data_IF_057177258957
#
_entry.id   IF_057177258957
#
_cell.length_a   1.000
_cell.length_b   1.000
_cell.length_c   1.000
_cell.angle_alpha   90.00
_cell.angle_beta   90.00
_cell.angle_gamma   90.00
#
_symmetry.space_group_name_H-M   'P 1'
#
loop_
_entity.id
_entity.type
_entity.pdbx_description
1 polymer ?
#
# COMPACT_ATOMS: atom_id res chain seq x y z
N UNK A 1 15.16 66.62 4.29
CA UNK A 1 16.84 65.89 3.47
C UNK A 1 16.42 64.11 4.02
N UNK A 2 16.95 63.54 3.05
CA UNK A 2 17.11 61.91 3.45
C UNK A 2 17.14 61.68 4.79
N UNK A 3 16.89 60.58 5.05
CA UNK A 3 17.44 59.90 6.37
C UNK A 3 18.84 59.35 6.40
N UNK A 4 19.68 59.70 7.42
CA UNK A 4 20.83 58.84 7.69
C UNK A 4 21.15 57.50 8.27
N UNK A 5 21.99 56.52 8.36
CA UNK A 5 21.68 55.54 9.19
C UNK A 5 22.04 55.97 10.79
N UNK A 6 23.03 57.06 10.97
CA UNK A 6 23.48 57.34 12.32
C UNK A 6 21.88 58.40 12.69
N UNK A 7 21.09 58.92 11.82
CA UNK A 7 19.77 59.64 12.13
C UNK A 7 18.77 58.27 13.04
N UNK A 8 18.78 57.18 12.17
CA UNK A 8 17.74 56.12 12.26
C UNK A 8 18.14 55.40 13.88
N UNK A 9 19.66 55.41 13.85
CA UNK A 9 20.09 54.92 14.81
C UNK A 9 19.66 55.64 16.34
N UNK A 10 20.09 56.99 16.05
CA UNK A 10 19.97 57.64 16.96
C UNK A 10 18.41 58.06 17.51
N UNK A 11 17.48 58.02 16.82
CA UNK A 11 16.01 57.94 17.12
C UNK A 11 15.34 57.49 18.43
N UNK A 12 15.15 58.13 19.41
CA UNK A 12 14.60 58.10 20.43
C UNK A 12 12.84 57.78 20.46
N UNK A 13 12.27 57.40 21.02
CA UNK A 13 10.95 57.18 20.87
C UNK A 13 10.29 58.20 22.05
N UNK A 14 9.25 58.83 21.55
CA UNK A 14 8.32 60.10 22.36
C UNK A 14 7.47 59.42 22.71
N UNK A 15 6.28 60.18 23.58
CA UNK A 15 5.25 60.05 24.13
C UNK A 15 4.11 59.16 23.28
N UNK A 16 4.29 60.29 21.95
CA UNK A 16 3.67 59.55 20.74
C UNK A 16 4.46 58.76 19.64
N UNK A 17 3.91 58.12 18.67
CA UNK A 17 4.70 57.46 17.17
C UNK A 17 4.91 58.39 16.87
N UNK A 18 6.04 58.70 16.50
CA UNK A 18 7.27 59.68 15.91
C UNK A 18 7.36 59.49 14.54
N UNK A 19 7.08 60.72 13.52
CA UNK A 19 7.67 60.00 12.02
C UNK A 19 8.60 60.41 11.64
N UNK A 20 9.50 59.66 11.22
CA UNK A 20 10.94 60.65 10.61
C UNK A 20 10.90 60.13 9.02
N UNK A 21 11.09 61.37 8.22
CA UNK A 21 10.35 61.20 6.54
C UNK A 21 11.46 61.02 5.60
N UNK A 22 12.20 59.70 4.89
CA UNK A 22 13.03 59.20 4.23
C UNK A 22 13.12 60.06 3.15
N UNK A 23 11.48 60.59 2.18
CA UNK A 23 11.33 61.14 1.06
C UNK A 23 10.29 59.97 0.46
N UNK A 24 10.20 60.16 -1.00
CA UNK A 24 9.65 59.36 -1.63
C UNK A 24 8.08 58.47 -1.08
N UNK A 25 7.92 58.80 -0.15
CA UNK A 25 6.56 58.42 1.02
C UNK A 25 7.26 57.24 2.00
N UNK A 26 8.45 56.91 2.25
CA UNK A 26 9.28 56.45 2.83
C UNK A 26 9.49 57.10 4.17
N UNK A 27 9.08 56.42 5.18
CA UNK A 27 9.36 57.12 6.72
C UNK A 27 9.94 55.91 7.95
N UNK A 28 10.27 56.02 8.79
CA UNK A 28 10.69 55.40 9.86
C UNK A 28 9.70 55.76 11.23
N UNK A 29 8.42 54.95 11.68
CA UNK A 29 8.07 55.05 12.62
C UNK A 29 8.51 54.65 13.70
N UNK A 30 8.45 55.58 14.86
CA UNK A 30 9.50 55.27 16.23
C UNK A 30 8.36 55.22 17.11
N UNK A 31 8.08 54.11 17.24
CA UNK A 31 6.83 54.17 18.41
C UNK A 31 7.02 54.21 19.89
N UNK A 32 6.63 54.81 20.97
CA UNK A 32 6.56 54.91 22.27
C UNK A 32 7.04 53.96 22.80
N UNK A 33 7.38 52.58 22.56
CA UNK A 33 7.50 51.32 23.10
C UNK A 33 9.41 50.95 22.71
N UNK A 34 9.99 52.11 21.82
CA UNK A 34 11.22 52.12 21.31
C UNK A 34 11.28 50.87 20.07
N UNK A 35 10.59 50.43 19.55
CA UNK A 35 10.58 50.11 18.03
C UNK A 35 10.29 50.65 16.87
N UNK A 36 11.30 50.34 16.06
CA UNK A 36 11.15 51.15 15.14
C UNK A 36 10.98 50.92 13.71
N UNK A 37 10.03 50.93 12.79
CA UNK A 37 9.63 50.24 12.11
C UNK A 37 9.55 50.95 10.03
N UNK A 38 9.91 50.35 9.87
CA UNK A 38 9.86 50.84 8.11
C UNK A 38 8.26 51.00 7.29
N UNK A 39 7.75 52.20 7.08
CA UNK A 39 6.51 52.21 6.56
C UNK A 39 6.27 52.65 5.35
N UNK A 40 6.32 52.61 4.17
CA UNK A 40 5.98 53.63 3.03
C UNK A 40 4.24 53.55 2.51
N UNK A 41 3.77 55.20 2.75
CA UNK A 41 2.99 55.74 2.08
C UNK A 41 2.78 55.82 1.04
N UNK A 42 1.80 55.24 -0.04
CA UNK A 42 1.51 55.50 -1.00
C UNK A 42 -0.12 55.73 -1.38
N UNK A 43 -0.53 55.80 -2.78
CA UNK A 43 -1.99 55.77 -3.25
C UNK A 43 -2.20 55.12 -4.10
N UNK A 44 -3.48 53.89 -4.28
CA UNK A 44 -3.83 53.49 -5.40
C UNK A 44 -5.22 54.00 -5.45
N UNK A 45 -5.75 54.04 -6.94
CA UNK A 45 -7.23 54.16 -7.18
C UNK A 45 -7.90 55.51 -6.31
N UNK A 46 -7.03 56.53 -5.64
CA UNK A 46 -6.84 57.83 -4.97
C UNK A 46 -7.32 57.81 -3.01
N UNK A 47 -7.26 55.74 -3.03
CA UNK A 47 -7.42 55.74 -1.55
C UNK A 47 -5.52 55.47 -1.49
N UNK A 48 -5.26 56.08 -0.09
CA UNK A 48 -4.14 55.91 1.09
C UNK A 48 -3.91 54.68 0.98
N UNK A 49 -2.89 54.62 1.32
CA UNK A 49 -2.23 52.80 2.17
C UNK A 49 -1.06 53.15 2.41
N UNK A 50 -0.67 52.13 3.28
CA UNK A 50 0.69 52.18 4.28
C UNK A 50 1.04 50.66 4.36
N UNK A 51 2.24 50.74 3.41
CA UNK A 51 3.10 49.45 3.56
C UNK A 51 3.92 49.21 4.62
N UNK A 52 4.44 48.10 5.05
CA UNK A 52 5.27 47.92 6.30
C UNK A 52 6.18 47.29 5.15
N UNK A 53 7.32 47.77 5.60
CA UNK A 53 9.01 47.35 4.83
C UNK A 53 10.09 46.54 5.81
N UNK A 54 9.25 46.52 6.73
CA UNK A 54 10.75 45.73 7.53
C UNK A 54 10.58 46.27 9.41
N UNK A 55 11.13 45.64 10.41
CA UNK A 55 11.31 46.56 11.11
C UNK A 55 12.80 46.69 11.83
N UNK A 56 13.68 48.16 12.16
CA UNK A 56 14.77 48.03 12.32
C UNK A 56 15.38 48.03 13.40
N UNK A 57 16.17 46.85 13.94
CA UNK A 57 17.49 46.80 12.81
C UNK A 57 17.46 45.79 12.13
N UNK A 58 16.60 44.73 11.98
CA UNK A 58 16.53 43.84 11.37
C UNK A 58 16.35 44.23 9.45
N UNK A 59 15.98 45.04 9.27
CA UNK A 59 15.69 45.81 8.04
C UNK A 59 16.89 46.86 8.11
N UNK A 60 17.88 47.43 7.62
CA UNK A 60 19.15 48.63 7.06
C UNK A 60 17.87 49.70 6.54
N UNK A 61 18.69 51.00 6.68
CA UNK A 61 17.60 52.22 6.23
C UNK A 61 18.12 51.30 4.01
N UNK A 62 19.48 50.64 3.63
CA UNK A 62 19.61 50.33 2.24
C UNK A 62 18.58 49.53 1.98
N UNK A 63 18.67 48.51 2.97
CA UNK A 63 17.34 47.70 2.65
C UNK A 63 16.08 47.67 2.59
N UNK A 64 15.34 48.86 3.22
CA UNK A 64 14.25 49.46 3.44
C UNK A 64 13.67 50.21 2.16
N UNK A 65 15.04 50.79 1.58
CA UNK A 65 15.05 51.49 0.32
C UNK A 65 14.77 51.14 -1.06
N UNK A 66 15.77 49.55 -0.96
CA UNK A 66 15.58 48.40 -1.84
C UNK A 66 14.16 48.08 -1.99
N UNK A 67 13.38 48.02 -1.01
CA UNK A 67 11.75 47.44 -0.37
C UNK A 67 11.35 48.30 -1.14
N UNK A 68 11.08 49.70 -1.05
CA UNK A 68 10.59 50.56 -1.32
C UNK A 68 10.81 50.80 -3.11
N UNK A 69 11.90 50.64 -3.57
CA UNK A 69 12.00 50.62 -4.93
C UNK A 69 11.54 49.67 -5.79
N UNK A 70 11.56 48.29 -5.17
CA UNK A 70 10.65 47.23 -5.58
C UNK A 70 9.28 47.16 -5.52
N UNK A 71 8.65 47.78 -4.81
CA UNK A 71 7.21 48.26 -4.15
C UNK A 71 6.80 49.29 -5.19
N UNK A 72 7.78 50.17 -5.59
CA UNK A 72 7.31 51.19 -6.28
C UNK A 72 7.28 50.66 -7.76
N UNK A 73 8.00 50.22 -8.59
CA UNK A 73 8.33 49.10 -9.37
C UNK A 73 6.75 48.24 -10.16
N UNK A 74 6.17 47.43 -9.01
CA UNK A 74 4.96 47.12 -8.81
C UNK A 74 3.78 47.98 -9.00
N UNK A 75 3.97 48.98 -8.29
CA UNK A 75 2.34 50.00 -8.54
C UNK A 75 2.32 50.72 -9.82
N UNK A 76 3.82 50.95 -10.46
CA UNK A 76 4.09 51.48 -11.50
C UNK A 76 3.47 50.35 -12.93
N UNK A 77 3.38 49.27 -12.69
CA UNK A 77 2.31 48.31 -13.48
C UNK A 77 1.55 48.20 -13.07
N UNK A 78 1.26 49.06 -12.47
CA UNK A 78 -0.78 48.70 -11.86
C UNK A 78 -1.09 47.72 -11.13
N UNK A 79 -0.20 46.68 -10.21
CA UNK A 79 -0.56 46.40 -9.23
C UNK A 79 0.12 46.87 -8.39
N UNK A 80 -1.45 46.66 -7.38
CA UNK A 80 -1.42 47.19 -5.41
C UNK A 80 -0.50 45.99 -4.72
N UNK A 81 1.17 46.78 -4.10
CA UNK A 81 2.07 45.84 -3.54
C UNK A 81 1.13 45.09 -2.66
N UNK A 82 0.88 45.60 -1.96
CA UNK A 82 -0.26 44.73 -0.37
C UNK A 82 -1.17 43.97 -0.87
N UNK A 83 -1.92 44.11 -2.25
CA UNK A 83 -2.94 43.53 -2.76
C UNK A 83 -1.79 41.84 -3.07
N UNK A 84 -0.94 42.20 -3.62
CA UNK A 84 -0.02 41.07 -4.19
C UNK A 84 0.22 40.39 -3.12
N UNK A 85 0.63 41.11 -1.79
CA UNK A 85 1.45 40.23 -0.77
C UNK A 85 0.42 39.06 -0.63
N UNK A 86 -0.97 39.93 0.45
CA UNK A 86 -1.49 39.66 0.60
C UNK A 86 -2.15 37.87 0.12
N UNK A 87 -2.23 38.36 -1.21
CA UNK A 87 -2.33 37.08 -2.60
C UNK A 87 -1.76 36.33 -2.05
N UNK A 88 -0.37 36.25 -2.11
CA UNK A 88 0.53 35.43 -1.91
C UNK A 88 0.56 34.95 -0.85
N UNK A 89 0.70 35.44 0.45
CA UNK A 89 0.53 34.89 1.05
C UNK A 89 -0.87 34.25 1.71
N UNK A 90 -1.94 33.78 1.07
CA UNK A 90 -3.08 33.46 1.00
C UNK A 90 -2.51 31.83 0.56
N UNK A 91 -2.17 32.19 -0.86
CA UNK A 91 -2.13 31.12 -1.50
C UNK A 91 -0.60 30.06 -0.90
N UNK A 92 0.46 30.38 -0.80
CA UNK A 92 1.30 29.63 0.04
C UNK A 92 0.56 29.13 1.13
N UNK A 93 -0.48 29.57 2.33
CA UNK A 93 -1.33 29.00 3.37
C UNK A 93 -1.82 27.92 2.29
N UNK A 94 -2.74 28.36 1.62
CA UNK A 94 -4.04 27.34 0.88
C UNK A 94 -2.76 26.03 -0.18
N UNK A 95 -1.92 25.98 -0.52
CA UNK A 95 -0.85 25.33 -0.88
C UNK A 95 -0.26 24.75 0.17
N UNK A 96 0.17 24.84 1.39
CA UNK A 96 0.56 23.94 2.67
C UNK A 96 -0.43 23.48 2.85
N UNK A 97 -2.14 23.89 2.98
CA UNK A 97 -2.82 23.09 3.92
C UNK A 97 -3.68 21.96 2.05
N UNK A 98 -3.40 22.04 0.85
CA UNK A 98 -3.64 21.20 -0.24
C UNK A 98 -2.04 20.81 -0.65
N UNK A 99 -1.20 20.30 0.47
CA UNK A 99 -0.03 19.82 0.10
C UNK A 99 -0.62 18.04 0.24
N UNK A 100 0.80 17.17 -0.74
CA UNK A 100 0.23 16.25 -1.47
C UNK A 100 -0.29 15.32 -0.39
N UNK A 101 0.60 14.92 0.63
CA UNK A 101 0.24 14.02 2.16
C UNK A 101 -1.23 14.55 2.60
N UNK A 102 -1.48 15.61 2.55
CA UNK A 102 -2.99 16.24 3.03
C UNK A 102 -3.95 15.53 2.24
N UNK A 103 -3.83 15.83 1.28
CA UNK A 103 -4.79 15.77 0.13
C UNK A 103 -4.85 13.81 0.00
N UNK A 104 -3.42 12.61 0.28
CA UNK A 104 -3.42 11.14 0.20
C UNK A 104 -4.39 10.84 1.36
N UNK A 105 -4.21 11.68 2.71
CA UNK A 105 -4.71 11.50 3.82
C UNK A 105 -6.70 11.30 3.42
N UNK A 106 -6.65 12.16 2.99
CA UNK A 106 -8.30 12.69 2.56
C UNK A 106 -8.86 11.28 1.59
N UNK A 107 -7.95 10.99 0.65
CA UNK A 107 -8.00 9.99 -0.56
C UNK A 107 -7.99 8.98 0.17
N UNK A 108 -7.56 8.48 1.34
CA UNK A 108 -7.29 7.29 1.85
C UNK A 108 -8.49 7.16 2.41
N UNK A 109 -8.87 8.31 3.38
CA UNK A 109 -10.33 8.03 4.78
C UNK A 109 -11.56 7.67 3.79
N UNK A 110 -11.44 8.29 1.70
CA UNK A 110 -12.57 7.96 1.21
C UNK A 110 -12.73 6.60 0.54
N UNK A 111 -11.42 6.19 0.24
CA UNK A 111 -11.07 4.75 -0.25
C UNK A 111 -11.09 3.80 0.46
N UNK A 112 -10.73 3.61 1.89
CA UNK A 112 -10.01 2.73 2.97
C UNK A 112 -11.58 1.63 3.11
N UNK A 113 -12.65 2.38 3.39
CA UNK A 113 -14.08 1.61 3.50
C UNK A 113 -14.18 0.42 2.96
N UNK A 114 -13.99 0.17 1.27
CA UNK A 114 -14.07 -0.40 0.45
C UNK A 114 -13.09 -1.72 0.38
N UNK A 115 -12.16 -1.66 1.50
CA UNK A 115 -10.88 -2.24 1.72
C UNK A 115 -11.08 -3.21 3.00
N UNK A 116 -10.10 -3.89 2.93
CA UNK A 116 -9.55 -4.26 4.27
C UNK A 116 -8.92 -4.10 5.42
N UNK A 117 -9.47 -3.74 6.31
CA UNK A 117 -7.77 -3.17 7.38
C UNK A 117 -6.20 -3.05 6.94
N UNK A 118 -6.50 -4.39 6.68
CA UNK A 118 -5.04 -5.01 6.61
C UNK A 118 -4.88 -4.17 5.15
N UNK A 119 -5.29 -3.98 4.21
CA UNK A 119 -4.98 -3.99 3.08
C UNK A 119 -4.88 -2.23 3.34
N UNK A 120 -5.79 -1.41 3.73
CA UNK A 120 -5.67 0.10 3.95
C UNK A 120 -4.43 0.16 4.64
N UNK A 121 -3.95 -0.37 5.73
CA UNK A 121 -2.77 -0.13 6.76
C UNK A 121 -1.09 -0.16 6.19
N UNK A 122 -1.54 -0.97 4.97
CA UNK A 122 -0.30 -1.67 4.06
C UNK A 122 0.13 -0.42 3.67
N UNK A 123 -1.06 0.16 2.66
CA UNK A 123 -1.19 1.09 1.38
C UNK A 123 -0.42 2.47 2.10
N UNK A 124 -0.98 2.99 3.58
CA UNK A 124 -1.19 4.22 4.29
C UNK A 124 0.76 3.73 4.58
N UNK A 125 1.16 2.97 5.36
CA UNK A 125 2.48 2.39 5.28
C UNK A 125 3.38 2.64 4.55
N UNK A 126 2.91 1.93 3.28
CA UNK A 126 4.27 2.80 1.78
C UNK A 126 4.12 4.18 1.91
N UNK A 127 2.69 4.79 1.87
CA UNK A 127 3.02 6.17 1.42
C UNK A 127 3.87 7.01 2.50
N UNK A 128 3.82 6.95 3.76
CA UNK A 128 4.36 7.34 4.86
C UNK A 128 5.76 6.75 4.46
N UNK A 129 6.34 5.24 4.33
CA UNK A 129 8.06 5.28 4.18
C UNK A 129 8.29 6.11 2.78
N UNK A 130 7.71 5.98 1.59
CA UNK A 130 8.44 5.90 0.36
C UNK A 130 7.85 6.85 -0.17
N UNK A 131 6.66 7.38 0.00
CA UNK A 131 6.08 8.73 -0.89
C UNK A 131 6.02 10.11 -0.61
N UNK A 132 5.96 10.23 1.16
CA UNK A 132 5.91 11.52 2.08
C UNK A 132 6.82 11.85 2.23
N UNK A 133 8.26 11.63 2.00
CA UNK A 133 8.76 12.09 2.52
C UNK A 133 10.12 12.72 1.39
N UNK A 134 9.29 12.25 -0.43
CA UNK A 134 9.93 12.90 -1.46
C UNK A 134 8.48 14.15 -1.51
N UNK A 135 7.65 13.76 -1.63
CA UNK A 135 6.27 15.11 -1.88
C UNK A 135 5.54 15.23 -1.47
N UNK A 136 5.35 14.98 -0.05
CA UNK A 136 4.45 14.48 0.77
C UNK A 136 3.96 16.26 0.91
N UNK A 137 5.28 16.86 1.27
CA UNK A 137 5.21 18.35 1.93
C UNK A 137 4.77 19.35 0.54
N UNK A 138 4.80 18.93 -0.66
CA UNK A 138 4.77 19.39 -1.68
C UNK A 138 3.15 19.88 -2.24
N UNK A 139 2.97 21.23 -2.68
CA UNK A 139 1.45 21.39 -3.21
C UNK A 139 0.81 20.33 -4.12
N UNK A 140 -0.36 19.59 -3.92
CA UNK A 140 -0.68 18.56 -4.79
C UNK A 140 -0.71 19.18 -6.23
N UNK A 141 -1.26 20.40 -5.91
CA UNK A 141 -0.79 20.63 -7.90
C UNK A 141 -0.23 21.07 -8.26
N UNK A 142 1.32 20.99 -7.74
CA UNK A 142 2.54 21.74 -8.31
C UNK A 142 3.28 20.32 -8.80
N UNK A 143 3.44 19.33 -8.11
CA UNK A 143 3.79 18.68 -7.98
C UNK A 143 4.25 17.71 -9.53
N UNK A 144 5.50 17.88 -10.07
CA UNK A 144 5.66 17.34 -11.63
C UNK A 144 6.02 15.77 -11.41
N UNK A 145 5.88 15.19 -12.93
CA UNK A 145 6.49 14.09 -13.54
C UNK A 145 8.39 13.65 -12.95
N UNK A 146 9.23 14.96 -12.81
CA UNK A 146 10.17 14.50 -12.84
C UNK A 146 10.54 14.17 -11.02
N UNK A 147 9.71 14.90 -9.81
CA UNK A 147 9.90 14.50 -8.89
C UNK A 147 9.04 13.13 -8.44
N UNK A 148 8.30 12.73 -9.06
CA UNK A 148 7.74 11.12 -9.20
C UNK A 148 9.10 10.20 -9.47
N UNK A 149 9.42 10.59 -10.59
CA UNK A 149 10.79 10.09 -11.34
C UNK A 149 11.82 9.59 -10.53
N UNK A 150 11.75 10.77 -9.63
CA UNK A 150 13.00 11.11 -8.54
C UNK A 150 12.87 9.79 -7.16
N UNK A 151 11.34 10.43 -6.91
CA UNK A 151 10.83 9.22 -5.89
C UNK A 151 11.08 7.74 -6.29
N UNK A 152 10.60 7.72 -7.71
CA UNK A 152 10.59 5.90 -8.09
C UNK A 152 12.25 5.67 -8.12
N UNK A 153 13.30 6.71 -8.43
CA UNK A 153 14.56 5.89 -8.63
C UNK A 153 15.15 5.77 -7.29
N UNK A 154 14.98 6.27 -6.47
CA UNK A 154 15.00 6.25 -4.96
C UNK A 154 14.43 4.67 -4.25
N UNK A 155 13.15 4.55 -4.34
CA UNK A 155 12.97 3.13 -4.24
C UNK A 155 13.87 2.05 -5.17
N UNK A 156 13.78 2.51 -6.25
CA UNK A 156 14.14 1.40 -7.13
C UNK A 156 15.83 1.10 -6.87
N UNK A 157 16.58 2.21 -6.10
CA UNK A 157 18.14 1.80 -5.82
C UNK A 157 18.28 0.69 -4.50
N UNK A 158 16.57 0.77 -4.17
CA UNK A 158 16.73 -0.68 -2.83
C UNK A 158 16.93 -1.90 -3.48
N UNK A 159 16.54 -1.90 -4.49
CA UNK A 159 16.18 -3.49 -5.18
C UNK A 159 14.29 -3.80 -5.19
N UNK A 160 13.40 -2.79 -4.55
CA UNK A 160 12.46 -2.98 -4.64
C UNK A 160 11.03 -2.30 -6.06
N UNK A 161 11.75 -2.27 -7.00
CA UNK A 161 11.03 -2.41 -8.28
C UNK A 161 9.74 -2.59 -8.02
N UNK A 162 9.20 -3.49 -7.60
CA UNK A 162 7.43 -3.72 -7.73
C UNK A 162 6.78 -2.63 -6.51
N UNK A 163 7.64 -2.59 -5.52
CA UNK A 163 7.14 -1.37 -4.32
C UNK A 163 7.14 -0.02 -4.86
N UNK A 164 7.65 0.69 -6.01
CA UNK A 164 8.09 1.74 -7.09
C UNK A 164 7.16 1.94 -8.27
N UNK A 165 6.21 0.80 -8.41
CA UNK A 165 5.46 0.59 -9.24
C UNK A 165 4.20 1.07 -8.58
N UNK A 166 4.18 0.31 -7.65
CA UNK A 166 2.95 0.48 -6.51
C UNK A 166 2.57 1.92 -6.24
N UNK A 167 3.66 2.59 -6.17
CA UNK A 167 3.61 3.88 -5.26
C UNK A 167 2.82 4.52 -6.60
N UNK A 168 3.24 4.89 -7.47
CA UNK A 168 3.06 5.47 -8.43
C UNK A 168 1.80 5.02 -9.10
N UNK A 169 1.25 3.98 -9.14
CA UNK A 169 -0.13 3.54 -9.67
C UNK A 169 -1.08 4.15 -8.38
N UNK A 170 -0.50 4.26 -6.85
CA UNK A 170 -1.43 5.06 -5.80
C UNK A 170 -1.36 6.09 -6.07
N UNK A 171 -0.26 7.17 -5.92
CA UNK A 171 0.05 7.86 -5.89
C UNK A 171 -0.41 8.77 -7.70
N UNK A 172 -1.12 8.18 -8.65
CA UNK A 172 -1.86 8.45 -9.08
C UNK A 172 -3.55 8.48 -9.05
N UNK A 173 -3.75 7.53 -8.07
CA UNK A 173 -5.20 7.95 -7.44
C UNK A 173 -5.52 8.77 -6.51
N UNK A 174 -4.67 9.01 -5.69
CA UNK A 174 -4.43 10.28 -5.22
C UNK A 174 -5.13 11.54 -6.50
N UNK A 175 -3.66 11.68 -7.33
CA UNK A 175 -3.94 12.93 -7.90
C UNK A 175 -5.37 12.54 -8.68
N UNK A 176 -5.78 11.66 -9.27
CA UNK A 176 -7.50 11.39 -9.49
C UNK A 176 -8.34 12.62 -8.69
N UNK A 177 -8.15 11.86 -7.64
CA UNK A 177 -9.11 12.55 -6.31
C UNK A 177 -8.79 13.88 -6.05
N UNK A 178 -7.28 14.14 -6.25
CA UNK A 178 -7.34 16.12 -6.22
C UNK A 178 -8.23 16.53 -7.21
N UNK A 179 -8.04 15.97 -8.98
CA UNK A 179 -8.79 16.20 -9.58
C UNK A 179 -10.39 16.47 -9.44
N UNK A 180 -10.74 14.98 -9.53
CA UNK A 180 -12.54 15.47 -8.88
C UNK A 180 -12.57 16.55 -7.97
N UNK A 181 -11.61 16.82 -6.71
CA UNK A 181 -11.73 17.87 -6.15
C UNK A 181 -11.41 19.44 -6.33
N UNK A 182 -11.31 19.59 -7.47
CA UNK A 182 -10.40 20.85 -7.85
C UNK A 182 -9.38 21.47 -7.45
N UNK A 183 -8.89 20.25 -6.32
CA UNK A 183 -7.46 20.40 -5.89
C UNK A 183 -6.02 20.58 -7.07
N UNK A 184 -6.34 19.77 -8.06
CA UNK A 184 -5.22 19.43 -8.91
C UNK A 184 -6.03 19.93 -10.24
N UNK A 185 -5.06 20.49 -11.50
CA UNK A 185 -5.80 20.39 -12.91
C UNK A 185 -5.26 18.76 -14.02
N UNK A 186 -4.06 18.09 -13.28
CA UNK A 186 -3.02 17.49 -13.90
C UNK A 186 -2.94 15.95 -13.07
N UNK A 187 -2.31 14.89 -13.37
CA UNK A 187 -2.40 14.06 -13.01
C UNK A 187 -0.71 13.51 -13.42
N UNK A 188 0.48 14.28 -13.32
CA UNK A 188 1.61 13.67 -13.37
C UNK A 188 2.06 12.29 -13.68
N UNK A 189 1.65 11.54 -12.69
CA UNK A 189 1.88 9.89 -12.31
C UNK A 189 1.63 9.38 -13.97
N UNK A 190 0.36 9.76 -14.96
CA UNK A 190 -0.41 9.44 -16.45
C UNK A 190 0.77 9.70 -17.06
N UNK A 191 1.81 10.40 -16.97
CA UNK A 191 2.83 10.87 -18.02
C UNK A 191 4.12 9.86 -17.55
N UNK A 192 4.04 8.57 -16.44
CA UNK A 192 5.12 7.78 -16.34
C UNK A 192 4.78 6.42 -16.36
N UNK A 193 5.23 6.02 -17.75
CA UNK A 193 5.13 4.25 -18.10
C UNK A 193 6.21 3.77 -17.19
N UNK A 194 6.36 3.09 -16.16
CA UNK A 194 7.32 2.39 -15.26
C UNK A 194 8.32 1.65 -16.07
N UNK A 195 7.73 0.93 -17.33
CA UNK A 195 8.73 0.52 -17.91
C UNK A 195 10.14 1.76 -18.66
N UNK A 196 9.82 2.47 -19.06
CA UNK A 196 10.78 3.73 -18.82
C UNK A 196 11.59 4.20 -18.25
N UNK A 197 11.43 3.83 -16.71
CA UNK A 197 12.03 4.87 -16.11
C UNK A 197 12.60 3.66 -15.24
N UNK A 198 12.19 2.50 -14.58
CA UNK A 198 12.52 1.49 -13.73
C UNK A 198 13.09 -0.02 -14.28
N UNK A 199 13.93 -0.06 -14.27
CA UNK A 199 14.87 -1.96 -14.82
C UNK A 199 13.38 -2.33 -14.66
N UNK A 200 13.70 -2.95 -16.39
CA UNK A 200 13.12 -4.56 -16.19
C UNK A 200 13.75 -5.80 -15.75
N UNK A 201 12.39 -5.70 -14.48
CA UNK A 201 12.53 -7.45 -13.96
C UNK A 201 12.10 -8.14 -14.34
N UNK A 202 12.42 -9.60 -14.71
CA UNK A 202 11.58 -10.96 -15.21
C UNK A 202 10.82 -11.25 -14.33
N UNK A 203 10.07 -11.06 -14.48
CA UNK A 203 8.53 -12.17 -13.77
C UNK A 203 8.77 -13.05 -13.18
N UNK A 204 9.66 -13.48 -12.13
CA UNK A 204 9.99 -14.64 -11.55
C UNK A 204 8.28 -15.29 -11.06
N UNK A 205 8.00 -16.59 -11.54
CA UNK A 205 6.40 -17.45 -10.52
C UNK A 205 7.38 -17.38 -9.02
N UNK A 206 6.05 -17.37 -8.28
CA UNK A 206 6.46 -18.04 -7.46
C UNK A 206 7.19 -19.28 -6.90
N UNK A 207 7.68 -18.93 -6.26
CA UNK A 207 8.57 -20.47 -6.17
C UNK A 207 7.93 -22.07 -5.95
N UNK A 208 7.75 -22.48 -6.49
CA UNK A 208 7.32 -24.13 -6.86
C UNK A 208 8.42 -24.88 -7.13
N UNK A 209 8.34 -26.31 -6.32
CA UNK A 209 9.09 -27.70 -6.76
C UNK A 209 8.63 -28.11 -8.13
N UNK A 210 9.20 -28.76 -8.43
CA UNK A 210 8.72 -30.22 -9.65
C UNK A 210 8.19 -31.35 -9.42
N UNK A 211 6.95 -31.71 -9.78
CA UNK A 211 6.92 -32.78 -9.61
C UNK A 211 7.40 -33.88 -8.94
N UNK A 212 8.78 -34.07 -9.45
CA UNK A 212 9.35 -35.70 -9.22
C UNK A 212 10.22 -34.88 -8.10
N UNK A 213 9.81 -33.65 -7.25
CA UNK A 213 10.37 -33.22 -6.48
C UNK A 213 9.73 -33.38 -4.97
N UNK A 214 8.57 -33.88 -4.97
CA UNK A 214 6.90 -33.91 -4.08
C UNK A 214 7.65 -35.13 -3.46
N UNK A 215 7.67 -35.90 -3.69
CA UNK A 215 8.09 -37.46 -2.98
C UNK A 215 8.69 -36.68 -1.71
N UNK A 216 10.07 -35.91 -1.89
CA UNK A 216 11.23 -35.70 -1.11
C UNK A 216 10.51 -34.33 0.26
N UNK A 217 9.41 -33.51 -0.48
CA UNK A 217 8.85 -32.66 0.06
C UNK A 217 8.44 -33.09 1.44
N UNK A 218 7.56 -34.29 0.92
CA UNK A 218 6.20 -34.77 1.92
C UNK A 218 7.67 -35.75 2.52
N UNK A 219 8.11 -36.64 2.20
CA UNK A 219 8.98 -37.55 3.66
C UNK A 219 9.49 -35.70 4.46
N UNK A 220 9.95 -34.72 3.97
CA UNK A 220 11.04 -33.72 4.82
C UNK A 220 9.66 -33.14 5.74
N UNK A 221 8.40 -33.14 5.32
CA UNK A 221 7.14 -32.67 6.20
C UNK A 221 6.90 -33.34 7.32
N UNK A 222 6.75 -35.48 6.79
CA UNK A 222 6.64 -36.34 7.68
C UNK A 222 7.51 -36.24 8.96
N UNK A 223 9.02 -35.70 8.71
CA UNK A 223 10.10 -35.43 9.49
C UNK A 223 10.36 -34.41 10.12
N UNK A 224 9.20 -33.12 9.68
CA UNK A 224 9.62 -31.87 10.48
C UNK A 224 9.53 -31.84 11.92
N UNK A 225 10.48 -31.41 12.80
CA UNK A 225 11.00 -31.45 14.06
C UNK A 225 10.34 -30.27 14.42
N UNK A 226 9.60 -29.33 13.86
CA UNK A 226 9.10 -28.14 15.21
C UNK A 226 7.75 -28.74 15.29
N UNK A 227 6.53 -27.35 15.62
CA UNK A 227 5.57 -27.79 16.10
C UNK A 227 4.80 -28.74 15.35
N UNK A 228 4.18 -30.14 16.02
CA UNK A 228 2.82 -31.05 15.73
C UNK A 228 1.88 -30.35 14.52
N UNK A 229 1.33 -28.98 15.04
CA UNK A 229 0.32 -28.15 14.27
C UNK A 229 0.91 -27.39 13.20
N UNK A 230 1.91 -27.19 13.03
CA UNK A 230 2.68 -27.01 11.95
C UNK A 230 2.89 -27.89 10.82
N UNK A 231 3.37 -29.24 11.68
CA UNK A 231 3.53 -30.23 10.34
C UNK A 231 2.19 -31.01 9.61
N UNK A 232 1.12 -30.83 10.62
CA UNK A 232 -0.48 -30.76 10.61
C UNK A 232 -0.67 -30.16 9.19
N UNK A 233 -0.54 -29.06 9.38
CA UNK A 233 -0.67 -27.67 8.51
C UNK A 233 -0.28 -28.21 6.93
N UNK A 234 0.96 -27.96 7.28
CA UNK A 234 1.53 -28.35 6.20
C UNK A 234 0.87 -29.48 4.89
N UNK A 235 0.93 -30.73 5.89
CA UNK A 235 0.27 -31.78 5.08
C UNK A 235 -1.44 -31.52 4.97
N UNK A 236 -2.30 -30.83 6.02
CA UNK A 236 -3.13 -30.60 5.15
C UNK A 236 -3.37 -29.70 4.20
N UNK A 237 -2.41 -28.63 3.60
CA UNK A 237 -2.21 -28.02 2.52
C UNK A 237 -1.84 -28.78 1.15
N UNK A 238 -0.73 -30.16 1.43
CA UNK A 238 -0.63 -30.62 0.48
C UNK A 238 -1.89 -31.52 0.58
N UNK A 239 -2.48 -32.36 1.09
CA UNK A 239 -4.06 -32.41 0.37
C UNK A 239 -4.56 -31.79 -0.44
N UNK A 240 -5.03 -30.76 0.09
CA UNK A 240 -6.48 -29.86 -0.04
C UNK A 240 -5.94 -28.89 -1.15
N UNK A 241 -4.72 -28.44 -0.98
CA UNK A 241 -4.00 -26.70 -1.90
C UNK A 241 -4.67 -26.07 -1.88
N UNK A 242 -5.51 -25.19 -0.70
CA UNK A 242 -6.35 -24.50 -0.59
C UNK A 242 -5.30 -23.44 0.01
N UNK A 243 -5.45 -21.58 -0.13
CA UNK A 243 -4.76 -20.76 -0.12
C UNK A 243 -4.59 -20.96 1.58
N UNK A 244 -3.34 -20.46 1.66
CA UNK A 244 -2.58 -20.16 2.55
C UNK A 244 -3.16 -19.46 4.17
N UNK A 245 -3.46 -18.59 3.67
CA UNK A 245 -5.02 -17.29 4.21
C UNK A 245 -6.07 -18.71 4.50
N UNK A 246 -6.89 -18.84 4.12
CA UNK A 246 -7.92 -20.10 3.82
C UNK A 246 -7.51 -21.13 4.75
N UNK A 247 -6.37 -22.01 4.59
CA UNK A 247 -6.04 -22.65 5.27
C UNK A 247 -5.38 -22.94 7.47
N UNK A 248 -4.98 -21.46 7.45
CA UNK A 248 -4.68 -20.66 8.84
C UNK A 248 -5.57 -20.29 9.50
N UNK A 249 -6.93 -19.72 8.84
CA UNK A 249 -7.75 -18.72 9.36
C UNK A 249 -8.95 -19.96 9.61
N UNK A 250 -8.96 -21.37 8.79
CA UNK A 250 -9.83 -22.31 9.12
C UNK A 250 -10.58 -22.32 11.04
N UNK A 251 -11.67 -22.74 10.93
CA UNK A 251 -12.39 -22.84 12.07
C UNK A 251 -12.61 -23.95 11.99
N UNK A 252 -12.88 -24.75 13.32
CA UNK A 252 -13.63 -25.99 13.67
C UNK A 252 -14.90 -26.28 13.14
N UNK A 253 -15.80 -25.08 13.02
CA UNK A 253 -17.26 -25.03 12.65
C UNK A 253 -17.28 -25.04 11.20
N UNK A 254 -16.55 -24.80 10.44
CA UNK A 254 -16.57 -25.12 9.18
C UNK A 254 -16.31 -26.47 8.12
N UNK A 255 -16.09 -27.44 9.45
CA UNK A 255 -15.62 -28.83 8.70
C UNK A 255 -16.82 -29.69 9.31
N UNK A 256 -17.43 -30.26 8.48
CA UNK A 256 -18.20 -31.65 8.70
C UNK A 256 -17.67 -33.22 8.19
N UNK A 257 -17.02 -33.67 9.05
CA UNK A 257 -16.04 -34.99 9.31
C UNK A 257 -16.84 -36.10 8.94
N UNK A 258 -18.23 -36.21 8.98
CA UNK A 258 -18.87 -37.41 8.66
C UNK A 258 -18.91 -37.24 7.22
N UNK A 259 -19.27 -36.01 6.42
CA UNK A 259 -20.16 -35.52 5.29
C UNK A 259 -18.64 -35.17 4.17
N UNK A 260 -17.14 -35.39 5.24
CA UNK A 260 -15.99 -35.39 4.62
C UNK A 260 -15.90 -33.91 3.48
N UNK A 261 -16.39 -32.59 4.27
CA UNK A 261 -16.39 -31.55 3.74
C UNK A 261 -16.13 -30.85 4.63
N UNK A 262 -15.32 -29.71 4.15
CA UNK A 262 -14.68 -28.24 4.64
C UNK A 262 -15.63 -26.96 4.09
N UNK A 263 -16.64 -26.36 4.56
CA UNK A 263 -17.31 -25.04 4.11
C UNK A 263 -16.57 -24.03 4.49
N UNK A 264 -15.72 -23.52 3.54
CA UNK A 264 -15.18 -22.03 3.96
C UNK A 264 -15.87 -20.83 3.25
N UNK A 265 -16.65 -19.56 4.24
CA UNK A 265 -17.51 -19.14 4.20
C UNK A 265 -17.09 -17.69 3.58
N UNK A 266 -18.16 -16.93 2.57
CA UNK A 266 -17.49 -16.01 1.88
C UNK A 266 -17.08 -15.08 2.17
N UNK A 267 -17.03 -14.61 3.27
CA UNK A 267 -16.38 -13.81 4.44
C UNK A 267 -14.68 -13.60 4.24
N UNK A 268 -14.61 -15.24 4.41
CA UNK A 268 -12.68 -15.61 4.59
C UNK A 268 -12.15 -16.11 2.84
N UNK A 269 -13.05 -16.34 2.20
CA UNK A 269 -12.41 -16.01 0.64
C UNK A 269 -12.53 -14.90 0.53
N UNK A 270 -10.93 -14.60 -0.90
CA UNK A 270 -10.88 -13.84 -1.45
C UNK A 270 -11.89 -12.73 -2.59
N UNK A 271 -12.76 -13.69 -3.12
CA UNK A 271 -13.74 -13.76 -4.29
C UNK A 271 -14.68 -13.12 -3.32
N UNK A 272 -15.20 -13.64 -2.20
CA UNK A 272 -16.31 -13.31 -1.66
C UNK A 272 -17.69 -14.24 -2.02
N UNK A 273 -16.83 -15.67 -2.66
CA UNK A 273 -17.92 -16.48 -3.08
C UNK A 273 -17.97 -17.64 -1.96
N UNK A 274 -18.85 -18.49 -1.39
CA UNK A 274 -18.50 -19.22 -0.25
C UNK A 274 -18.05 -20.60 -1.50
N UNK A 275 -17.06 -21.53 -0.50
CA UNK A 275 -16.28 -22.40 -0.99
C UNK A 275 -15.98 -24.20 -0.52
N UNK A 276 -16.59 -24.65 -0.99
CA UNK A 276 -16.71 -26.57 -0.46
C UNK A 276 -15.33 -26.99 -1.11
N UNK A 277 -14.58 -27.54 -0.02
CA UNK A 277 -13.31 -28.74 -0.27
C UNK A 277 -13.75 -30.22 0.22
N UNK A 278 -14.38 -30.86 -1.39
CA UNK A 278 -13.79 -32.11 -0.61
C UNK A 278 -13.29 -32.63 0.34
N UNK A 279 -13.10 -33.75 1.20
CA UNK A 279 -11.91 -33.85 2.42
C UNK A 279 -11.79 -35.35 1.10
N UNK A 280 -10.61 -36.24 1.42
CA UNK A 280 -10.25 -36.93 1.29
C UNK A 280 -10.01 -38.10 2.52
N UNK A 281 -10.34 -39.63 2.77
CA UNK A 281 -10.16 -39.98 3.50
C UNK A 281 -9.12 -39.54 4.90
N UNK A 282 -7.51 -39.50 4.29
CA UNK A 282 -6.38 -38.99 4.63
C UNK A 282 -6.79 -37.97 5.44
N UNK A 283 -7.29 -36.97 4.42
CA UNK A 283 -7.46 -35.24 5.15
C UNK A 283 -8.27 -35.74 6.36
N UNK A 284 -9.11 -36.73 6.31
CA UNK A 284 -10.22 -36.65 7.72
C UNK A 284 -9.38 -37.35 8.48
N UNK A 285 -9.14 -38.45 8.65
CA UNK A 285 -7.99 -38.71 9.95
C UNK A 285 -6.93 -37.86 10.59
N UNK A 286 -6.68 -36.96 9.48
CA UNK A 286 -5.08 -36.18 9.67
C UNK A 286 -5.91 -34.80 10.73
N UNK A 287 -7.56 -34.74 10.44
CA UNK A 287 -8.01 -33.81 11.05
C UNK A 287 -8.32 -34.64 12.35
N UNK A 288 -9.52 -35.78 12.37
CA UNK A 288 -9.42 -36.18 13.91
C UNK A 288 -8.40 -36.51 14.55
N UNK A 289 -7.13 -36.10 14.32
CA UNK A 289 -5.70 -36.21 14.78
C UNK A 289 -5.55 -34.95 15.04
N UNK A 290 -5.54 -33.89 14.57
CA UNK A 290 -5.79 -32.77 14.66
C UNK A 290 -6.62 -31.86 15.82
N UNK A 291 -7.85 -32.86 15.83
CA UNK A 291 -9.03 -32.55 17.02
C UNK A 291 -8.60 -32.69 18.23
N UNK A 292 -7.77 -33.89 18.90
CA UNK A 292 -7.18 -34.48 20.12
C UNK A 292 -6.33 -32.98 20.14
N UNK A 293 -5.53 -31.73 19.73
CA UNK A 293 -4.73 -31.51 19.95
C UNK A 293 -4.97 -29.62 20.01
N UNK A 294 -6.20 -29.19 19.16
CA UNK A 294 -6.39 -28.27 18.95
C UNK A 294 -8.12 -27.71 19.33
N UNK A 295 -9.22 -28.92 19.12
CA UNK A 295 -9.92 -29.30 19.39
C UNK A 295 -11.48 -28.47 20.12
N UNK A 296 -10.33 -28.23 21.06
CA UNK A 296 -10.90 -27.06 22.37
C UNK A 296 -11.01 -26.00 22.23
N UNK A 297 -9.93 -25.21 20.82
CA UNK A 297 -9.78 -24.28 20.02
C UNK A 297 -11.13 -23.57 18.54
N UNK A 298 -11.42 -22.74 18.62
CA UNK A 298 -11.83 -22.02 17.81
C UNK A 298 -11.53 -22.10 16.59
N UNK A 299 -10.03 -22.15 16.80
CA UNK A 299 -9.43 -22.19 14.94
C UNK A 299 -8.87 -23.99 15.56
N UNK A 300 -8.52 -23.92 13.65
CA UNK A 300 -8.33 -25.62 13.81
C UNK A 300 -6.64 -25.03 13.63
N UNK A 301 -5.93 -23.99 13.31
CA UNK A 301 -4.05 -23.70 13.57
C UNK A 301 -4.10 -22.67 14.62
N UNK A 302 -4.52 -22.87 15.79
CA UNK A 302 -4.16 -21.39 16.97
C UNK A 302 -3.06 -21.14 16.51
N UNK A 303 -2.57 -19.77 16.96
CA UNK A 303 -1.43 -19.16 17.36
C UNK A 303 -0.56 -19.77 18.80
N UNK A 304 0.40 -19.63 18.63
CA UNK A 304 1.28 -20.23 19.70
C UNK A 304 1.25 -19.33 21.20
N UNK A 305 1.04 -18.17 20.50
CA UNK A 305 1.37 -16.99 22.23
C UNK A 305 -0.02 -16.08 22.38
N UNK A 306 -1.12 -16.78 21.54
CA UNK A 306 -2.69 -15.99 21.32
C UNK A 306 -3.20 -16.78 20.77
N UNK A 307 -3.85 -18.04 21.17
CA UNK A 307 -4.93 -19.06 21.00
C UNK A 307 -6.25 -18.26 20.37
N UNK A 308 -6.42 -17.26 20.47
CA UNK A 308 -7.40 -17.07 20.03
C UNK A 308 -7.87 -16.54 18.48
N UNK A 309 -6.16 -16.37 18.20
CA UNK A 309 -5.86 -16.02 16.65
C UNK A 309 -5.00 -17.38 16.23
N UNK A 310 -5.40 -16.39 14.59
CA UNK A 310 -4.78 -17.87 13.31
C UNK A 310 -3.31 -18.04 13.71
N UNK A 311 -2.56 -19.32 14.12
CA UNK A 311 -0.96 -19.32 13.43
C UNK A 311 -0.71 -18.16 12.23
N UNK A 312 0.85 -17.92 12.61
CA UNK A 312 1.23 -16.64 11.26
C UNK A 312 1.54 -17.39 9.85
N UNK A 313 0.73 -15.91 9.19
CA UNK A 313 0.94 -16.32 7.89
C UNK A 313 2.19 -17.01 7.48
N UNK A 314 3.34 -16.13 8.13
CA UNK A 314 4.52 -17.12 8.06
C UNK A 314 4.94 -18.46 8.31
N UNK A 315 4.22 -18.82 9.28
CA UNK A 315 5.06 -20.28 9.44
C UNK A 315 4.90 -21.68 9.03
N UNK A 316 4.34 -21.25 7.86
CA UNK A 316 4.40 -22.39 6.90
C UNK A 316 6.01 -22.30 6.10
N UNK A 317 5.59 -20.37 5.64
CA UNK A 317 6.89 -20.46 4.85
C UNK A 317 8.54 -20.88 5.60
N UNK A 318 8.52 -20.30 6.76
CA UNK A 318 9.37 -20.31 7.75
C UNK A 318 9.60 -21.92 7.88
N UNK A 319 8.71 -22.71 8.44
CA UNK A 319 8.77 -24.17 8.20
C UNK A 319 9.40 -24.48 7.12
N UNK A 320 9.23 -24.39 5.81
CA UNK A 320 9.42 -24.87 4.75
C UNK A 320 11.23 -23.93 4.46
N UNK A 321 11.51 -23.02 4.81
CA UNK A 321 12.92 -22.67 4.65
C UNK A 321 13.56 -23.45 5.93
N UNK A 322 13.27 -23.41 6.96
CA UNK A 322 14.08 -24.49 7.81
C UNK A 322 14.73 -26.10 7.36
N UNK A 323 13.55 -26.67 6.11
CA UNK A 323 13.54 -27.61 6.12
C UNK A 323 14.48 -27.47 4.79
N UNK A 324 15.04 -26.46 3.77
CA UNK A 324 15.77 -26.16 3.16
C UNK A 324 15.37 -26.13 1.59
N UNK A 325 14.20 -25.29 1.81
CA UNK A 325 13.28 -24.96 0.73
C UNK A 325 13.20 -23.27 0.29
N UNK A 326 13.79 -22.55 1.05
CA UNK A 326 13.64 -21.11 0.64
C UNK A 326 14.40 -21.17 -0.82
N UNK A 327 13.46 -20.03 -1.11
CA UNK A 327 12.91 -19.88 -2.40
C UNK A 327 12.51 -20.67 -3.28
N UNK A 328 12.54 -22.66 -3.37
CA UNK A 328 12.24 -23.15 -4.00
C UNK A 328 10.95 -23.83 -3.63
N UNK A 329 10.38 -23.13 -2.74
CA UNK A 329 8.51 -23.95 -2.50
C UNK A 329 7.94 -22.49 -1.27
N UNK A 330 6.48 -22.72 -1.56
CA UNK A 330 5.75 -21.57 -0.75
C UNK A 330 4.78 -22.21 -0.39
N UNK A 331 3.77 -21.70 0.06
CA UNK A 331 2.41 -22.27 0.61
C UNK A 331 2.04 -21.82 -0.71
N UNK A 332 2.13 -20.97 -1.27
CA UNK A 332 1.49 -21.20 -2.93
C UNK A 332 2.08 -22.19 -3.71
N UNK A 333 3.08 -22.88 -3.45
CA UNK A 333 3.77 -23.45 -4.77
C UNK A 333 2.66 -24.76 -4.73
N UNK A 334 2.44 -25.36 -3.54
CA UNK A 334 1.38 -26.32 -3.26
C UNK A 334 0.32 -26.47 -4.34
N UNK A 335 -0.35 -25.47 -4.29
CA UNK A 335 -1.58 -25.19 -5.40
C UNK A 335 -0.97 -25.59 -6.76
N UNK A 336 0.24 -25.13 -7.06
CA UNK A 336 0.68 -24.80 -8.41
C UNK A 336 1.34 -26.54 -8.84
N UNK A 337 2.16 -26.97 -7.81
CA UNK A 337 2.41 -28.50 -7.73
C UNK A 337 0.79 -29.42 -8.27
N UNK A 338 -0.20 -29.13 -7.14
CA UNK A 338 -1.32 -29.82 -7.62
C UNK A 338 -1.50 -29.76 -8.60
N UNK A 339 -2.09 -28.34 -9.19
CA UNK A 339 -2.76 -28.06 -10.48
C UNK A 339 -2.06 -28.88 -11.87
N UNK A 340 -0.88 -28.54 -11.51
CA UNK A 340 -0.16 -29.78 -12.66
C UNK A 340 -0.11 -30.71 -12.83
N UNK A 341 0.29 -31.58 -11.09
CA UNK A 341 0.13 -32.76 -11.48
C UNK A 341 -1.06 -33.54 -11.90
N UNK A 342 -2.47 -32.52 -11.45
CA UNK A 342 -3.76 -33.47 -12.04
C UNK A 342 -4.13 -33.28 -12.89
N UNK A 343 -3.45 -32.13 -13.65
CA UNK A 343 -3.98 -32.45 -15.51
C UNK A 343 -3.07 -33.64 -16.15
N UNK A 344 -2.27 -33.79 -15.46
CA UNK A 344 -0.94 -34.58 -15.46
C UNK A 344 -1.91 -36.17 -15.75
N UNK A 345 -2.31 -36.36 -14.04
CA UNK A 345 -3.26 -37.02 -14.20
C UNK A 345 -4.65 -37.42 -15.12
N UNK A 346 -4.42 -36.37 -15.91
CA UNK A 346 -6.16 -36.44 -16.96
C UNK A 346 -7.26 -35.77 -15.88
N UNK A 347 -7.17 -35.35 -15.07
CA UNK A 347 -8.56 -34.69 -14.46
C UNK A 347 -9.11 -33.56 -15.32
N UNK A 348 -10.28 -33.36 -15.49
CA UNK A 348 -10.64 -32.38 -16.12
C UNK A 348 -10.63 -30.72 -15.47
N UNK A 349 -10.55 -30.01 -16.55
CA UNK A 349 -9.79 -28.32 -15.85
C UNK A 349 -10.67 -27.57 -15.46
N UNK A 350 -11.75 -27.93 -15.73
CA UNK A 350 -13.19 -26.75 -14.90
C UNK A 350 -12.96 -27.86 -13.09
N UNK A 351 -13.00 -29.21 -13.27
CA UNK A 351 -12.77 -29.30 -11.97
C UNK A 351 -11.69 -28.93 -11.18
N UNK A 352 -10.84 -29.15 -11.77
CA UNK A 352 -9.40 -28.75 -11.06
C UNK A 352 -9.05 -26.66 -10.69
N UNK A 353 -9.96 -26.20 -11.44
CA UNK A 353 -10.06 -24.65 -11.44
C UNK A 353 -10.91 -24.38 -9.97
N UNK A 354 -12.00 -25.39 -10.36
CA UNK A 354 -13.06 -25.16 -9.28
C UNK A 354 -12.69 -25.28 -8.23
N UNK A 355 -11.81 -26.42 -7.69
CA UNK A 355 -11.34 -26.98 -6.55
C UNK A 355 -10.08 -25.26 -5.77
N UNK A 356 -9.62 -25.00 -6.59
CA UNK A 356 -8.31 -23.78 -6.66
C UNK A 356 -9.25 -22.97 -6.35
N UNK A 357 -10.68 -22.44 -6.40
CA UNK A 357 -11.50 -22.03 -6.34
C UNK A 357 -10.51 -20.24 -7.02
N UNK A 358 -10.41 -20.49 -8.64
CA UNK A 358 -10.27 -19.26 -9.72
C UNK A 358 -11.38 -19.36 -10.07
N UNK A 359 -11.86 -18.16 -10.34
CA UNK A 359 -13.15 -17.65 -11.12
C UNK A 359 -12.77 -17.57 -12.81
N UNK A 360 -13.89 -18.10 -13.14
CA UNK A 360 -13.64 -18.24 -14.63
C UNK A 360 -13.49 -16.75 -15.02
N UNK A 361 -12.60 -16.94 -16.02
CA UNK A 361 -12.68 -15.68 -17.26
C UNK A 361 -13.23 -15.23 -17.81
N UNK A 362 -13.79 -16.05 -18.40
CA UNK A 362 -14.91 -15.57 -19.04
C UNK A 362 -16.48 -14.84 -18.23
N UNK A 363 -16.63 -13.90 -18.27
CA UNK A 363 -18.17 -13.19 -17.50
C UNK A 363 -19.05 -14.31 -18.09
N UNK A 364 -19.39 -14.68 -19.00
CA UNK A 364 -20.45 -14.90 -19.72
C UNK A 364 -20.45 -16.22 -19.12
N UNK A 365 -19.40 -16.93 -19.67
CA UNK A 365 -19.44 -18.43 -19.25
C UNK A 365 -19.57 -18.53 -17.27
N UNK A 366 -19.25 -17.63 -16.63
CA UNK A 366 -19.54 -17.60 -15.07
C UNK A 366 -20.93 -17.12 -14.52
N UNK A 367 -21.48 -16.50 -15.24
CA UNK A 367 -22.88 -16.12 -15.00
C UNK A 367 -24.18 -17.15 -15.16
N UNK A 368 -23.29 -18.12 -15.66
CA UNK A 368 -24.39 -19.48 -16.42
C UNK A 368 -24.05 -20.74 -15.63
N UNK A 369 -22.90 -20.90 -15.33
CA UNK A 369 -22.55 -22.11 -14.84
C UNK A 369 -21.99 -22.18 -13.55
N UNK A 370 -23.13 -22.67 -12.61
CA UNK A 370 -23.07 -22.39 -11.07
C UNK A 370 -22.72 -24.34 -10.79
N UNK A 371 -22.54 -24.83 -11.77
CA UNK A 371 -22.23 -26.21 -11.29
C UNK A 371 -20.72 -26.66 -10.17
N UNK A 372 -20.77 -27.15 -9.45
CA UNK A 372 -20.13 -27.43 -8.53
C UNK A 372 -19.00 -28.88 -8.12
N UNK A 373 -19.38 -29.48 -9.58
CA UNK A 373 -19.03 -30.76 -9.33
C UNK A 373 -18.36 -31.61 -8.36
N UNK A 374 -19.13 -31.63 -7.35
CA UNK A 374 -18.72 -32.15 -6.49
C UNK A 374 -18.72 -33.68 -5.76
N UNK A 375 -19.17 -34.66 -6.66
CA UNK A 375 -19.12 -35.57 -6.69
C UNK A 375 -17.89 -36.23 -7.45
N UNK A 376 -17.42 -35.43 -8.63
CA UNK A 376 -15.96 -35.31 -9.31
C UNK A 376 -14.83 -34.91 -8.69
N UNK A 377 -14.97 -34.03 -8.01
CA UNK A 377 -14.16 -33.14 -7.12
C UNK A 377 -13.98 -34.03 -5.93
N UNK A 378 -14.58 -34.71 -5.15
CA UNK A 378 -14.33 -35.40 -4.06
C UNK A 378 -13.66 -36.81 -4.57
N UNK A 379 -14.31 -37.44 -5.96
CA UNK A 379 -12.82 -38.87 -6.07
C UNK A 379 -11.57 -38.02 -6.86
N UNK A 380 -11.52 -36.86 -7.43
CA UNK A 380 -10.58 -36.41 -7.49
C UNK A 380 -9.35 -35.99 -6.14
N UNK A 381 -10.15 -35.51 -5.33
CA UNK A 381 -9.37 -35.06 -3.97
C UNK A 381 -8.83 -36.39 -3.56
N UNK A 382 -9.55 -37.75 -3.37
CA UNK A 382 -9.22 -39.04 -3.28
C UNK A 382 -8.24 -39.67 -4.05
N UNK A 383 -8.11 -39.61 -4.82
CA UNK A 383 -6.86 -39.83 -5.68
C UNK A 383 -5.58 -39.05 -5.89
N UNK A 384 -6.17 -37.56 -5.59
CA UNK A 384 -4.50 -37.29 -5.37
C UNK A 384 -3.87 -37.10 -3.92
N UNK A 385 -5.17 -37.55 -2.39
CA UNK A 385 -4.60 -37.87 -1.40
C UNK A 385 -3.79 -39.56 -1.74
N UNK A 386 -4.72 -40.44 -2.55
CA UNK A 386 -3.80 -41.65 -2.63
C UNK A 386 -2.23 -41.33 -3.28
N UNK A 387 -1.98 -40.81 -4.18
CA UNK A 387 -0.99 -40.39 -4.70
C UNK A 387 0.31 -39.40 -4.40
N UNK A 388 -0.68 -38.78 -2.93
CA UNK A 388 0.68 -37.94 -1.75
C UNK A 388 1.08 -39.41 -1.12
N UNK A 389 -0.01 -40.07 -0.68
CA UNK A 389 0.46 -41.19 0.09
C UNK A 389 1.86 -42.64 -0.78
N UNK A 390 1.40 -42.93 -1.94
CA UNK A 390 2.22 -43.23 -2.25
C UNK A 390 3.65 -42.84 -2.86
N UNK A 391 3.66 -41.85 -3.19
CA UNK A 391 5.00 -40.70 -2.97
C UNK A 391 5.74 -40.93 -1.44
N UNK A 392 5.49 -40.85 -0.87
CA UNK A 392 5.64 -41.17 0.69
C UNK A 392 6.23 -42.61 0.86
N UNK A 393 5.69 -43.85 0.94
CA UNK A 393 5.64 -45.13 1.02
C UNK A 393 6.81 -45.50 -0.13
N UNK A 394 6.90 -45.09 -1.06
CA UNK A 394 7.53 -45.63 -2.66
C UNK A 394 6.71 -46.69 -3.44
N UNK A 395 5.51 -46.56 -3.07
CA UNK A 395 5.06 -47.66 -3.96
C UNK A 395 4.65 -46.73 -4.65
N UNK A 396 4.94 -47.00 -5.99
CA UNK A 396 5.03 -46.68 -7.32
C UNK A 396 3.22 -47.06 -8.36
N UNK A 397 2.48 -46.03 -7.65
CA UNK A 397 1.10 -45.78 -8.66
C UNK A 397 1.20 -45.56 -10.26
N UNK A 398 1.36 -46.50 -10.39
CA UNK A 398 0.95 -46.54 -11.96
C UNK A 398 -0.33 -45.65 -12.51
N UNK A 399 -0.18 -44.59 -12.74
CA UNK A 399 -0.98 -43.68 -13.20
C UNK A 399 -2.02 -44.18 -14.65
N UNK A 400 -3.05 -45.24 -14.09
CA UNK A 400 -4.00 -45.38 -15.26
C UNK A 400 -4.88 -44.50 -15.36
N UNK A 401 -4.54 -43.73 -16.66
CA UNK A 401 -5.24 -42.72 -17.53
C UNK A 401 -6.82 -42.93 -17.30
N UNK A 402 -7.79 -41.97 -16.18
CA UNK A 402 -8.91 -41.75 -16.29
C UNK A 402 -9.56 -42.57 -18.06
N UNK A 403 -10.37 -43.69 -18.17
CA UNK A 403 -10.76 -43.71 -19.60
C UNK A 403 -11.88 -42.88 -19.50
N UNK A 404 -11.88 -42.38 -20.91
CA UNK A 404 -12.29 -41.01 -21.62
C UNK A 404 -14.21 -41.62 -21.38
#
# INVERSE_FOLDING_TARGET
>A
MPLTDTAVKKAKPGLKPVKLTDGKGLYLLVNPVGSKLWRWKYRVLSKEKVMSLGAYPDVSLAQARDGLDKARKLLASGDDPMAKRKAAKVASRTAAENSFETVARMWWAHWKPARSEQHAGQVMRRFEANVFPHIGARPVAEVQAPELVAMLKAIEARGVNDLAKRALQTSGQVFRYAIAHGLAKRNPATDIKPSDVLASRQKQNLARIDGKDLPQLLRHIEGYKGAATTRLAMKLMAMTFVRTTELIGARWVEFDLEAARWDIPAERMKMKTPHIVPLSAQAVNLLKTLQLITGHSVMLFPGERDHEKSMSNNTILKALERMGYKGRMTGHGFRGVASTLLHEMGFDHAHIELQLAHQERNEVSAAYNHATYLKQRTKMMQDWADYLDSCTTGKVLAFQRAAA
#
